data_IF_480086794498
#
_entry.id   IF_480086794498
#
_cell.length_a   1.000
_cell.length_b   1.000
_cell.length_c   1.000
_cell.angle_alpha   90.00
_cell.angle_beta   90.00
_cell.angle_gamma   90.00
#
_symmetry.space_group_name_H-M   'P 1'
#
loop_
_entity.id
_entity.type
_entity.pdbx_description
1 polymer ?
#
# COMPACT_ATOMS: atom_id res chain seq x y z
N UNK A 1 -7.78 23.62 10.00
CA UNK A 1 -7.30 22.96 8.34
C UNK A 1 -7.82 24.26 7.29
N UNK A 2 -6.46 24.64 7.03
CA UNK A 2 -6.77 26.17 6.64
C UNK A 2 -5.62 26.17 5.22
N UNK A 3 -4.37 25.67 4.72
CA UNK A 3 -3.81 25.27 3.79
C UNK A 3 -4.03 24.42 2.81
N UNK A 4 -3.69 24.81 1.39
CA UNK A 4 -4.29 23.71 0.30
C UNK A 4 -3.77 22.08 0.14
N UNK A 5 -2.54 22.18 0.89
CA UNK A 5 -1.47 21.44 1.14
C UNK A 5 -2.13 20.27 2.85
N UNK A 6 -2.87 21.10 3.45
CA UNK A 6 -3.57 20.54 4.40
C UNK A 6 -4.73 19.99 4.28
N UNK A 7 -5.63 20.50 2.80
CA UNK A 7 -6.77 19.63 3.35
C UNK A 7 -7.08 18.63 2.21
N UNK A 8 -5.51 18.31 1.86
CA UNK A 8 -5.62 16.79 1.17
C UNK A 8 -6.42 16.07 -0.11
N UNK A 9 -6.86 17.99 -1.12
CA UNK A 9 -7.59 17.68 -2.39
C UNK A 9 -7.37 16.60 -3.13
N UNK A 10 -5.77 17.05 -3.37
CA UNK A 10 -4.79 16.44 -4.45
C UNK A 10 -4.93 14.92 -3.79
N UNK A 11 -4.78 14.17 -3.08
CA UNK A 11 -4.63 12.54 -2.74
C UNK A 11 -5.93 12.15 -2.88
N UNK A 12 -7.04 13.20 -2.45
CA UNK A 12 -8.34 12.39 -2.68
C UNK A 12 -8.62 12.49 -4.08
N UNK A 13 -8.29 13.45 -4.72
CA UNK A 13 -8.57 13.49 -6.32
C UNK A 13 -7.97 12.55 -7.40
N UNK A 14 -6.54 11.66 -6.89
CA UNK A 14 -5.76 11.18 -7.06
C UNK A 14 -6.15 9.53 -6.81
N UNK A 15 -7.17 9.73 -5.57
CA UNK A 15 -7.61 8.33 -5.01
C UNK A 15 -8.84 8.06 -5.63
N UNK A 16 -9.86 8.98 -5.88
CA UNK A 16 -10.99 8.89 -7.08
C UNK A 16 -10.81 8.54 -8.18
N UNK A 17 -9.65 8.79 -8.74
CA UNK A 17 -9.28 8.61 -10.10
C UNK A 17 -8.86 7.01 -10.27
N UNK A 18 -7.43 6.58 -9.15
CA UNK A 18 -7.30 5.71 -9.23
C UNK A 18 -8.75 4.68 -8.66
N UNK A 19 -9.59 4.97 -8.35
CA UNK A 19 -11.01 3.65 -7.73
C UNK A 19 -12.15 3.83 -9.60
N UNK A 20 -11.74 4.34 -10.14
CA UNK A 20 -12.39 4.44 -11.63
C UNK A 20 -11.74 3.14 -11.93
N UNK A 21 -10.36 3.58 -12.24
CA UNK A 21 -9.53 2.21 -13.06
C UNK A 21 -9.50 0.90 -12.76
N UNK A 22 -10.55 0.66 -11.42
CA UNK A 22 -10.07 -0.57 -10.64
C UNK A 22 -11.34 -1.33 -10.54
N UNK A 23 -10.97 -2.36 -10.90
CA UNK A 23 -12.55 -3.64 -10.22
C UNK A 23 -13.52 -3.00 -9.25
N UNK A 24 -14.97 -3.35 -9.28
CA UNK A 24 -15.58 -3.07 -7.70
C UNK A 24 -15.22 -3.75 -6.50
N UNK A 25 -14.52 -4.66 -7.15
CA UNK A 25 -13.89 -6.14 -5.73
C UNK A 25 -12.62 -5.31 -5.43
N UNK A 26 -11.55 -5.09 -6.01
CA UNK A 26 -10.55 -4.66 -6.01
C UNK A 26 -10.38 -3.84 -4.68
N UNK A 27 -9.48 -4.73 -3.80
CA UNK A 27 -9.24 -3.77 -1.94
C UNK A 27 -7.68 -3.08 -2.37
N UNK A 28 -7.86 -2.01 -2.14
CA UNK A 28 -6.54 -1.32 -2.53
C UNK A 28 -5.71 -1.31 -0.91
N UNK A 29 -4.13 -2.02 -0.47
CA UNK A 29 -4.02 -1.79 0.64
C UNK A 29 -2.44 -0.71 0.25
N UNK A 30 -3.20 0.58 0.77
CA UNK A 30 -2.07 1.34 0.82
C UNK A 30 -1.62 2.07 2.39
N UNK A 31 -0.76 2.60 2.47
CA UNK A 31 0.08 2.92 3.54
C UNK A 31 -1.01 3.35 4.85
N UNK A 32 -2.53 3.37 4.21
CA UNK A 32 -3.31 4.22 5.33
C UNK A 32 -4.99 3.66 4.69
N UNK A 33 -5.17 2.90 4.02
CA UNK A 33 -6.35 2.55 3.17
C UNK A 33 -6.44 1.34 3.14
N UNK A 34 -8.02 0.70 2.99
CA UNK A 34 -9.19 -0.26 2.31
C UNK A 34 -10.23 0.19 1.91
N UNK A 35 -10.60 0.34 0.91
CA UNK A 35 -11.94 0.76 0.23
C UNK A 35 -12.52 -0.20 -0.97
N UNK A 36 -13.81 -0.09 -0.38
CA UNK A 36 -14.97 -0.73 -1.48
C UNK A 36 -15.00 1.21 -2.19
N UNK A 37 -15.81 0.58 -3.23
CA UNK A 37 -16.28 1.53 -4.41
C UNK A 37 -17.13 3.23 -3.49
N UNK A 38 -17.38 2.68 -1.96
CA UNK A 38 -18.10 3.82 -1.37
C UNK A 38 -17.88 3.86 -0.40
N UNK A 39 -17.05 3.50 0.63
CA UNK A 39 -16.74 3.37 1.79
C UNK A 39 -14.94 3.10 2.24
N UNK A 40 -14.15 4.61 2.47
CA UNK A 40 -12.99 4.78 2.37
C UNK A 40 -12.87 4.53 4.10
N UNK A 41 -11.82 2.88 4.44
CA UNK A 41 -11.49 3.07 5.87
C UNK A 41 -10.36 3.40 5.82
N UNK A 42 -9.76 4.48 6.80
CA UNK A 42 -8.47 5.07 7.24
C UNK A 42 -7.37 4.21 8.24
N UNK A 43 -6.54 3.64 7.99
CA UNK A 43 -5.46 2.74 8.96
C UNK A 43 -4.44 3.40 9.12
N UNK A 44 -3.94 3.40 10.13
CA UNK A 44 -2.57 3.11 10.75
C UNK A 44 -1.52 1.92 10.41
N UNK A 45 -0.28 1.97 9.87
CA UNK A 45 0.26 0.59 9.89
C UNK A 45 0.23 -0.03 11.45
N UNK A 46 0.71 -1.25 11.75
CA UNK A 46 0.26 -1.60 13.11
C UNK A 46 1.78 -1.12 14.47
N UNK A 47 2.38 -1.24 13.28
CA UNK A 47 3.88 -0.06 14.16
C UNK A 47 4.09 1.01 14.14
N UNK A 48 3.05 1.72 13.11
CA UNK A 48 3.41 3.13 13.45
C UNK A 48 2.09 3.06 14.47
N UNK A 49 0.97 2.90 14.44
CA UNK A 49 -0.24 3.11 15.49
C UNK A 49 0.09 3.27 17.09
N UNK A 50 1.84 3.03 17.52
CA UNK A 50 1.83 3.02 18.96
C UNK A 50 3.16 4.08 18.91
N UNK A 51 3.31 4.37 17.76
CA UNK A 51 4.00 5.53 17.55
C UNK A 51 3.12 6.69 18.29
N UNK A 52 1.90 7.12 17.92
CA UNK A 52 0.84 7.82 18.36
C UNK A 52 0.18 7.86 19.40
N UNK A 53 -0.71 8.77 19.21
CA UNK A 53 -1.48 9.24 20.79
C UNK A 53 -2.41 8.00 20.75
N UNK A 54 -3.04 7.63 22.25
CA UNK A 54 -3.90 6.49 22.74
C UNK A 54 -5.04 6.08 21.83
N UNK A 55 -5.53 7.96 21.41
CA UNK A 55 -6.65 7.77 20.67
C UNK A 55 -6.66 6.73 19.12
N UNK A 56 -5.22 7.30 18.52
CA UNK A 56 -5.25 6.85 17.27
C UNK A 56 -4.87 5.26 17.12
N UNK A 57 -4.66 4.75 18.31
CA UNK A 57 -4.38 3.43 18.38
C UNK A 57 -5.44 2.41 18.57
N UNK A 58 -6.77 3.11 19.14
CA UNK A 58 -8.20 2.99 19.44
C UNK A 58 -8.58 3.02 17.95
N UNK A 59 -8.60 4.00 17.40
CA UNK A 59 -8.75 4.32 16.16
C UNK A 59 -8.89 3.67 14.44
N UNK A 60 -7.30 3.72 14.55
CA UNK A 60 -6.86 3.66 13.06
C UNK A 60 -5.91 2.38 13.28
N UNK A 61 -6.17 1.43 14.29
CA UNK A 61 -5.22 0.13 14.34
C UNK A 61 -5.91 -1.01 13.17
N UNK A 62 -5.03 -1.58 12.42
CA UNK A 62 -5.77 -2.14 11.19
C UNK A 62 -6.51 -3.31 12.28
N UNK A 63 -5.46 -3.71 13.22
CA UNK A 63 -6.80 -5.12 13.66
C UNK A 63 -7.68 -4.82 14.65
N UNK A 64 -8.43 -3.48 14.59
CA UNK A 64 -9.50 -3.05 15.37
C UNK A 64 -10.35 -2.21 14.21
N UNK A 65 -9.84 -2.61 12.57
CA UNK A 65 -10.61 -1.86 11.61
C UNK A 65 -10.99 -2.96 10.70
N UNK A 66 -12.75 -3.06 10.65
CA UNK A 66 -13.25 -3.94 9.87
C UNK A 66 -12.41 -3.66 8.73
N UNK A 67 -12.10 -4.62 7.42
CA UNK A 67 -11.66 -5.01 6.18
C UNK A 67 -10.29 -5.53 6.11
N UNK A 68 -9.59 -5.07 6.97
CA UNK A 68 -7.73 -5.38 7.19
C UNK A 68 -7.59 -6.48 7.09
N UNK A 69 -8.14 -7.26 7.68
CA UNK A 69 -7.88 -8.88 8.15
C UNK A 69 -6.63 -9.20 8.77
N UNK A 70 -5.73 -9.57 8.13
CA UNK A 70 -4.21 -9.92 8.98
C UNK A 70 -2.93 -8.64 7.89
N UNK A 71 -3.45 -7.95 7.45
CA UNK A 71 -2.32 -6.72 7.45
C UNK A 71 -2.18 -5.86 8.23
N UNK A 72 -0.99 -6.09 7.78
CA UNK A 72 -0.18 -5.18 9.07
C UNK A 72 0.22 -3.23 8.96
N UNK A 73 -0.38 -3.28 7.61
CA UNK A 73 -0.03 -2.14 6.76
C UNK A 73 1.24 -1.63 6.40
N UNK A 74 2.28 -2.80 6.53
CA UNK A 74 3.43 -2.50 5.63
C UNK A 74 3.63 -3.15 4.27
N UNK A 75 2.62 -3.25 3.62
CA UNK A 75 3.02 -3.76 2.26
C UNK A 75 3.23 -3.14 0.90
N UNK A 76 3.37 -1.47 1.29
CA UNK A 76 4.04 -0.79 0.85
C UNK A 76 5.26 -0.35 1.27
N UNK A 77 5.80 -0.66 2.08
CA UNK A 77 7.15 -0.65 2.51
C UNK A 77 7.77 -1.19 2.31
N UNK A 78 7.43 -2.83 2.40
CA UNK A 78 8.21 -4.22 1.99
C UNK A 78 8.29 -3.90 0.22
N UNK A 79 7.35 -3.65 -0.45
CA UNK A 79 7.33 -3.44 -1.63
C UNK A 79 8.57 -2.50 -2.50
N UNK A 80 8.28 -1.22 -1.51
CA UNK A 80 9.55 -0.23 -1.78
C UNK A 80 10.53 -0.83 -1.61
N UNK A 81 10.75 -1.19 -0.62
CA UNK A 81 12.36 -2.01 0.02
C UNK A 81 12.94 -3.02 -0.95
N UNK A 82 11.87 -3.88 -1.50
CA UNK A 82 12.43 -5.04 -2.41
C UNK A 82 12.63 -4.33 -3.99
N UNK A 83 12.00 -3.04 -4.59
CA UNK A 83 12.17 -2.36 -5.68
C UNK A 83 13.23 -1.35 -5.46
N UNK A 84 13.55 -1.14 -4.57
CA UNK A 84 14.56 0.57 -4.33
C UNK A 84 16.25 0.44 -4.76
N UNK A 85 16.95 -0.99 -4.96
CA UNK A 85 17.77 -1.11 -5.81
C UNK A 85 17.77 -0.93 -7.05
N UNK A 86 16.88 -0.82 -7.79
CA UNK A 86 16.17 -0.05 -9.57
C UNK A 86 16.54 1.47 -9.08
N UNK A 87 15.99 2.33 -8.01
CA UNK A 87 16.01 3.37 -8.56
C UNK A 87 17.54 4.50 -8.77
N UNK A 88 18.87 4.08 -8.61
CA UNK A 88 20.05 4.67 -9.28
C UNK A 88 19.71 4.53 -10.48
N UNK A 89 19.60 3.13 -11.13
CA UNK A 89 19.57 3.19 -12.53
C UNK A 89 18.41 3.32 -13.45
N UNK A 90 17.57 3.50 -12.92
CA UNK A 90 16.22 3.60 -13.40
C UNK A 90 15.98 5.27 -13.58
N UNK A 91 16.52 5.59 -12.48
CA UNK A 91 16.57 7.50 -12.29
C UNK A 91 17.22 7.83 -13.49
N UNK A 92 18.28 7.71 -14.36
CA UNK A 92 18.99 7.89 -15.66
C UNK A 92 18.79 7.19 -16.81
N UNK A 93 17.94 6.26 -16.64
CA UNK A 93 17.22 5.42 -17.49
C UNK A 93 15.84 6.66 -18.30
N UNK A 94 15.81 5.77 -19.96
CA UNK A 94 14.70 6.77 -20.40
C UNK A 94 13.42 5.92 -20.19
N UNK A 95 12.28 6.76 -20.60
CA UNK A 95 10.53 6.14 -19.77
C UNK A 95 10.70 4.90 -20.11
N UNK A 96 10.50 3.97 -21.36
CA UNK A 96 10.22 3.15 -21.61
C UNK A 96 10.90 1.77 -21.30
N UNK A 97 12.39 2.29 -20.64
CA UNK A 97 13.21 1.54 -20.21
C UNK A 97 12.79 1.20 -18.79
N UNK A 98 12.68 2.73 -18.09
CA UNK A 98 11.80 2.35 -16.95
C UNK A 98 10.52 1.48 -16.82
N UNK A 99 9.83 1.80 -17.42
CA UNK A 99 8.64 1.27 -17.37
C UNK A 99 8.76 -0.66 -17.83
N UNK A 100 9.30 -0.90 -18.60
CA UNK A 100 9.77 -1.93 -18.46
C UNK A 100 10.57 -2.85 -17.83
N UNK A 101 12.03 -2.02 -16.98
CA UNK A 101 11.99 -3.08 -16.21
C UNK A 101 11.69 -3.35 -14.71
N UNK A 102 10.63 -1.83 -14.81
CA UNK A 102 9.62 -1.60 -13.51
C UNK A 102 8.76 -3.35 -13.59
N UNK A 103 7.79 -2.90 -14.85
CA UNK A 103 7.10 -4.26 -15.08
C UNK A 103 7.63 -5.83 -14.66
N UNK A 104 8.83 -6.08 -15.45
CA UNK A 104 9.56 -7.60 -15.38
C UNK A 104 10.12 -7.66 -13.99
N UNK A 105 10.56 -6.65 -13.44
CA UNK A 105 10.95 -6.97 -12.00
C UNK A 105 9.62 -7.06 -10.61
N UNK A 106 8.52 -6.45 -11.09
CA UNK A 106 7.36 -6.81 -10.57
C UNK A 106 6.55 -8.03 -10.62
N UNK A 107 6.68 -8.11 -12.12
CA UNK A 107 6.04 -9.93 -12.60
C UNK A 107 7.13 -11.07 -11.82
N UNK A 108 8.61 -10.72 -11.99
CA UNK A 108 9.10 -11.70 -11.55
C UNK A 108 9.15 -11.83 -9.77
N UNK A 109 9.07 -10.88 -8.57
CA UNK A 109 8.45 -10.38 -7.57
C UNK A 109 7.10 -11.51 -7.16
N UNK A 110 6.20 -11.02 -7.97
CA UNK A 110 4.90 -11.64 -7.99
C UNK A 110 4.73 -12.74 -7.90
N UNK A 111 5.76 -13.60 -9.20
CA UNK A 111 5.73 -15.33 -8.93
C UNK A 111 6.32 -15.85 -8.35
N UNK A 112 7.71 -14.85 -7.72
CA UNK A 112 8.24 -15.41 -6.67
C UNK A 112 7.62 -15.56 -5.02
N UNK A 113 6.64 -14.28 -4.48
CA UNK A 113 5.31 -13.97 -3.94
C UNK A 113 4.44 -15.36 -3.51
N UNK A 114 3.84 -15.27 -4.80
CA UNK A 114 2.96 -16.81 -4.40
C UNK A 114 3.65 -18.01 -4.65
N UNK A 115 4.63 -18.82 -5.14
CA UNK A 115 5.31 -19.56 -4.90
C UNK A 115 5.72 -19.80 -3.10
N UNK A 116 6.34 -18.37 -2.67
CA UNK A 116 7.05 -18.73 -1.23
C UNK A 116 5.36 -18.37 -0.13
N UNK A 117 4.55 -18.10 -0.76
CA UNK A 117 2.70 -18.17 -0.25
C UNK A 117 2.59 -19.42 0.81
N UNK A 118 2.71 -20.65 0.55
CA UNK A 118 2.70 -21.88 1.46
C UNK A 118 3.98 -21.66 2.18
N UNK A 119 5.25 -21.22 2.27
CA UNK A 119 5.89 -21.75 3.23
C UNK A 119 5.75 -20.06 4.21
N UNK A 120 5.21 -19.09 3.58
CA UNK A 120 4.78 -17.95 4.80
C UNK A 120 3.58 -18.33 5.26
N UNK A 121 2.73 -19.20 4.91
CA UNK A 121 1.29 -19.46 5.72
C UNK A 121 2.20 -20.35 6.96
N UNK A 122 2.69 -21.36 6.39
CA UNK A 122 3.52 -22.21 7.48
C UNK A 122 4.18 -21.82 8.70
N UNK A 123 5.14 -20.42 8.47
CA UNK A 123 5.87 -19.75 9.70
C UNK A 123 4.89 -18.49 9.99
N UNK A 124 3.92 -18.57 9.54
CA UNK A 124 3.16 -17.51 10.69
C UNK A 124 2.80 -17.34 11.75
N UNK A 125 2.53 -19.20 12.37
CA UNK A 125 2.74 -19.21 13.75
C UNK A 125 3.62 -20.17 14.18
#
# INVERSE_FOLDING_TARGET
MQTPGEAQYYALALLDELFKGLPPCATVDGVSFLSGPNEMIFGISVFHAFGHQWSCQLTYNPWLCDGFGLADGEGCERFWSSIRKLIPGLRVSGFNRRHFVLDTDIQAKDVKSLANLGNWLLNKW
#
